data_IF_813187441161
#
_entry.id   IF_813187441161
#
_cell.length_a   1.000
_cell.length_b   1.000
_cell.length_c   1.000
_cell.angle_alpha   90.00
_cell.angle_beta   90.00
_cell.angle_gamma   90.00
#
_symmetry.space_group_name_H-M   'P 1'
#
loop_
_entity.id
_entity.type
_entity.pdbx_description
1 polymer ?
#
# COMPACT_ATOMS: atom_id res chain seq x y z
N UNK A 1 -1.90 3.10 -9.00
CA UNK A 1 -2.20 1.47 -8.28
C UNK A 1 -0.52 0.93 -8.46
N UNK A 2 -0.48 0.25 -9.59
CA UNK A 2 0.71 -0.70 -9.61
C UNK A 2 1.98 0.24 -9.73
N UNK A 3 1.85 1.62 -10.01
CA UNK A 3 2.69 2.60 -9.72
C UNK A 3 3.22 2.81 -8.74
N UNK A 4 2.05 3.14 -7.84
CA UNK A 4 1.76 3.12 -6.22
C UNK A 4 3.01 2.12 -5.87
N UNK A 5 2.85 1.08 -5.51
CA UNK A 5 3.20 -0.76 -5.12
C UNK A 5 4.71 -0.30 -5.49
N UNK A 6 4.58 -0.25 -6.36
CA UNK A 6 6.76 -0.18 -7.27
C UNK A 6 7.59 0.53 -6.51
N UNK A 7 6.32 2.32 -5.74
CA UNK A 7 7.49 2.98 -4.66
C UNK A 7 7.26 2.59 -3.36
N UNK A 8 6.84 1.71 -3.36
CA UNK A 8 7.39 0.48 -1.70
C UNK A 8 8.71 -0.13 -1.89
N UNK A 9 9.18 0.08 -3.35
CA UNK A 9 10.17 -0.99 -3.44
C UNK A 9 9.97 -2.27 -3.98
N UNK A 10 8.46 -2.54 -4.62
CA UNK A 10 8.50 -4.35 -4.41
C UNK A 10 8.88 -4.66 -5.98
N UNK A 11 9.10 -5.59 -6.30
CA UNK A 11 9.07 -6.00 -7.73
C UNK A 11 7.31 -6.45 -8.16
N UNK A 12 7.51 -5.48 -9.52
CA UNK A 12 6.67 -5.35 -10.28
C UNK A 12 6.92 -6.33 -11.93
N UNK A 13 6.29 -6.85 -12.43
CA UNK A 13 6.46 -6.96 -13.53
C UNK A 13 6.29 -6.07 -14.45
N UNK A 14 7.19 -5.69 -15.70
CA UNK A 14 7.29 -4.75 -15.98
C UNK A 14 6.10 -4.45 -17.40
N UNK A 15 5.52 -5.86 -17.89
CA UNK A 15 4.30 -6.04 -18.61
C UNK A 15 2.88 -5.34 -17.54
N UNK A 16 3.04 -5.61 -16.18
CA UNK A 16 2.32 -5.15 -15.02
C UNK A 16 1.91 -3.46 -15.39
N UNK A 17 3.52 -2.94 -15.23
CA UNK A 17 3.43 -1.33 -15.86
C UNK A 17 2.94 -0.72 -16.93
N UNK A 18 3.24 -1.62 -17.97
CA UNK A 18 2.77 -1.05 -19.16
C UNK A 18 1.71 -1.82 -20.13
N UNK A 19 0.97 -2.77 -19.13
CA UNK A 19 -0.24 -2.89 -19.92
C UNK A 19 -1.92 -1.92 -20.52
N UNK A 20 -1.95 -2.02 -21.22
CA UNK A 20 -3.00 -1.36 -21.96
C UNK A 20 -4.27 -1.66 -20.90
N UNK A 21 -5.22 -0.83 -21.20
CA UNK A 21 -6.51 -0.81 -20.78
C UNK A 21 -7.32 -1.69 -21.58
N UNK A 22 -7.36 -1.99 -22.60
CA UNK A 22 -7.72 -3.40 -23.47
C UNK A 22 -7.27 -5.02 -23.05
N UNK A 23 -6.19 -4.75 -22.90
CA UNK A 23 -5.41 -5.83 -22.38
C UNK A 23 -6.41 -6.34 -20.93
N UNK A 24 -6.13 -5.08 -20.04
CA UNK A 24 -7.06 -5.09 -18.49
C UNK A 24 -8.12 -5.66 -18.60
N UNK A 25 -9.03 -5.26 -19.36
CA UNK A 25 -10.52 -5.42 -19.79
C UNK A 25 -10.27 -7.35 -20.09
N UNK A 26 -9.54 -7.45 -21.29
CA UNK A 26 -9.43 -8.60 -21.89
C UNK A 26 -9.30 -9.88 -20.44
N UNK A 27 -8.38 -9.69 -19.70
CA UNK A 27 -7.87 -10.65 -18.55
C UNK A 27 -9.01 -10.53 -17.57
N UNK A 28 -9.61 -8.93 -17.08
CA UNK A 28 -9.76 -9.01 -15.65
C UNK A 28 -11.14 -9.05 -16.22
N UNK A 29 -12.14 -8.18 -16.95
CA UNK A 29 -13.15 -7.47 -17.22
C UNK A 29 -13.82 -8.40 -18.38
N UNK A 30 -13.69 -9.80 -19.01
CA UNK A 30 -14.15 -10.52 -19.73
C UNK A 30 -15.65 -10.45 -19.90
N UNK A 31 -16.17 -10.78 -18.90
CA UNK A 31 -17.79 -10.79 -18.40
C UNK A 31 -18.43 -9.27 -18.41
N UNK A 32 -17.86 -8.43 -18.82
CA UNK A 32 -18.74 -7.13 -19.08
C UNK A 32 -18.73 -6.36 -17.39
N UNK A 33 -17.87 -6.75 -16.58
CA UNK A 33 -17.62 -6.32 -15.40
C UNK A 33 -16.66 -6.80 -14.85
N UNK A 34 -16.01 -5.90 -13.57
CA UNK A 34 -14.41 -6.35 -13.07
C UNK A 34 -14.21 -7.39 -12.48
N UNK A 35 -13.59 -8.58 -12.44
CA UNK A 35 -13.36 -9.64 -11.41
C UNK A 35 -12.27 -9.36 -10.44
N UNK A 36 -12.64 -8.69 -9.38
CA UNK A 36 -12.22 -7.92 -8.16
C UNK A 36 -11.64 -9.43 -7.49
N UNK A 37 -11.79 -10.68 -7.38
CA UNK A 37 -10.93 -11.47 -6.80
C UNK A 37 -9.97 -11.65 -7.42
N UNK A 38 -9.79 -11.76 -8.97
CA UNK A 38 -8.88 -11.88 -9.91
C UNK A 38 -7.37 -10.80 -9.41
N UNK A 39 -7.76 -9.52 -9.01
CA UNK A 39 -7.17 -8.43 -9.04
C UNK A 39 -6.27 -8.33 -7.52
N UNK A 40 -7.01 -9.33 -6.99
CA UNK A 40 -6.11 -9.74 -5.97
C UNK A 40 -4.56 -10.55 -6.03
N UNK A 41 -3.02 -9.93 -5.52
CA UNK A 41 -2.05 -10.76 -6.15
C UNK A 41 -1.04 -10.34 -4.99
N UNK A 42 0.14 -10.88 -4.83
CA UNK A 42 0.85 -10.53 -3.92
C UNK A 42 2.29 -10.53 -4.34
N UNK A 43 2.59 -8.88 -3.76
CA UNK A 43 4.18 -8.80 -4.50
C UNK A 43 5.41 -8.91 -3.64
N UNK A 44 6.33 -9.15 -4.11
CA UNK A 44 7.65 -9.37 -3.02
C UNK A 44 8.54 -7.99 -2.81
N UNK A 45 9.07 -7.88 -2.10
CA UNK A 45 10.01 -6.60 -1.75
C UNK A 45 11.41 -6.33 -2.73
N UNK A 46 12.02 -5.92 -3.49
CA UNK A 46 13.00 -5.85 -4.83
C UNK A 46 13.85 -6.54 -3.62
N UNK A 47 14.29 -5.66 -2.68
CA UNK A 47 15.81 -6.05 -1.61
C UNK A 47 16.16 -6.99 -0.78
N UNK A 48 14.20 -7.50 -0.96
CA UNK A 48 14.29 -8.91 0.16
C UNK A 48 12.87 -9.95 -0.12
N UNK A 49 13.14 -10.52 -1.64
CA UNK A 49 11.94 -11.57 -1.48
C UNK A 49 11.05 -12.10 -0.65
N UNK A 50 11.53 -12.36 0.64
CA UNK A 50 10.79 -12.83 1.98
C UNK A 50 9.96 -12.04 2.29
N UNK A 51 10.28 -10.64 1.58
CA UNK A 51 8.88 -9.64 2.53
C UNK A 51 8.43 -9.58 1.25
N UNK A 52 7.19 -10.28 1.84
CA UNK A 52 5.64 -10.24 0.94
C UNK A 52 5.17 -9.11 0.97
N UNK A 53 3.79 -8.73 0.77
CA UNK A 53 2.81 -7.96 0.60
C UNK A 53 1.67 -8.60 0.02
N UNK A 54 0.38 -8.58 0.58
CA UNK A 54 -1.12 -8.64 -0.40
C UNK A 54 -1.44 -7.41 -0.71
N UNK A 55 -2.31 -7.96 -1.81
CA UNK A 55 -3.02 -6.48 -2.55
C UNK A 55 -4.19 -7.09 -2.58
N UNK A 56 -5.06 -6.60 -1.84
CA UNK A 56 -6.76 -6.89 -1.62
C UNK A 56 -7.81 -5.99 -2.74
N UNK A 57 -8.42 -6.46 -2.86
CA UNK A 57 -9.59 -5.54 -3.68
C UNK A 57 -11.40 -6.70 -3.35
N UNK A 58 -12.06 -6.23 -2.58
CA UNK A 58 -12.94 -6.43 -2.05
C UNK A 58 -13.81 -5.92 -3.08
N UNK A 59 -15.15 -7.13 -3.28
CA UNK A 59 -16.15 -6.69 -4.45
C UNK A 59 -17.14 -6.36 -3.87
N UNK A 60 -17.23 -6.22 -2.27
CA UNK A 60 -18.10 -5.78 -1.49
C UNK A 60 -18.03 -4.25 -1.85
N UNK A 61 -19.34 -3.72 -1.86
CA UNK A 61 -19.70 -2.29 -1.75
C UNK A 61 -19.45 -1.66 -0.11
N UNK A 62 -19.07 -2.80 0.70
CA UNK A 62 -19.35 -2.15 2.15
C UNK A 62 -18.24 -3.12 2.83
N UNK A 63 -17.46 -2.65 3.39
CA UNK A 63 -16.26 -3.59 3.79
C UNK A 63 -16.46 -3.43 5.27
N UNK A 64 -16.86 -4.41 6.14
CA UNK A 64 -16.94 -5.02 7.16
C UNK A 64 -16.09 -5.94 8.15
N UNK A 65 -16.05 -6.43 9.50
CA UNK A 65 -15.17 -7.01 9.61
C UNK A 65 -15.06 -8.46 9.61
N UNK A 66 -15.91 -8.77 8.64
CA UNK A 66 -15.84 -10.39 8.57
C UNK A 66 -14.89 -10.48 7.13
N UNK A 67 -14.89 -9.65 6.80
CA UNK A 67 -13.85 -9.40 5.43
C UNK A 67 -12.20 -9.03 5.82
N UNK A 68 -11.93 -8.23 6.98
CA UNK A 68 -10.65 -7.66 7.31
C UNK A 68 -10.35 -9.09 8.17
N UNK A 69 -11.11 -9.96 8.93
CA UNK A 69 -10.69 -10.88 9.27
C UNK A 69 -10.19 -12.14 8.45
N UNK A 70 -10.99 -12.78 6.99
CA UNK A 70 -10.81 -13.11 6.11
C UNK A 70 -8.72 -12.79 5.37
N UNK A 71 -8.97 -11.63 5.53
CA UNK A 71 -7.71 -11.16 4.64
C UNK A 71 -7.07 -11.89 5.59
N UNK A 72 -6.97 -11.31 7.22
CA UNK A 72 -5.88 -11.54 7.76
C UNK A 72 -5.64 -13.32 8.38
N UNK A 73 -6.48 -13.69 8.18
CA UNK A 73 -6.71 -15.68 8.04
C UNK A 73 -6.02 -15.68 6.10
N UNK A 74 -5.97 -14.99 5.63
CA UNK A 74 -5.62 -15.63 4.13
C UNK A 74 -3.51 -14.96 4.39
N UNK A 75 -3.62 -14.04 4.89
CA UNK A 75 -2.38 -13.27 5.30
C UNK A 75 -1.25 -14.19 5.91
N UNK A 76 -1.94 -14.70 7.38
CA UNK A 76 -1.41 -15.91 8.32
C UNK A 76 -0.83 -16.90 7.64
N UNK A 77 -1.80 -17.39 7.12
CA UNK A 77 -1.53 -18.74 6.48
C UNK A 77 -0.52 -18.86 4.75
N UNK A 78 -0.24 -17.88 4.32
CA UNK A 78 0.43 -17.85 3.31
C UNK A 78 1.52 -17.05 4.24
N UNK A 79 1.84 -16.94 5.35
CA UNK A 79 3.20 -16.20 6.13
C UNK A 79 3.50 -14.77 5.80
N UNK A 80 2.23 -13.92 5.34
CA UNK A 80 2.70 -13.00 4.56
C UNK A 80 2.09 -12.08 5.94
N UNK A 81 2.82 -11.19 6.39
CA UNK A 81 2.45 -10.02 7.42
C UNK A 81 1.69 -8.66 7.07
N UNK A 82 2.14 -8.34 5.17
CA UNK A 82 1.75 -6.83 5.09
C UNK A 82 0.75 -6.98 4.21
N UNK A 83 -0.37 -6.11 4.17
CA UNK A 83 -1.36 -6.17 3.24
C UNK A 83 -2.13 -4.80 2.91
N UNK A 84 -2.42 -4.72 1.99
CA UNK A 84 -2.81 -3.19 1.40
C UNK A 84 -4.54 -3.55 0.95
N UNK A 85 -5.51 -2.90 1.11
CA UNK A 85 -6.68 -3.31 1.29
C UNK A 85 -7.11 -2.01 0.41
N UNK A 86 -8.01 -2.13 -1.29
CA UNK A 86 -8.45 -1.19 -2.01
C UNK A 86 -9.99 -1.57 -2.32
N UNK A 87 -10.42 -0.31 -1.70
CA UNK A 87 -11.49 -0.32 -1.75
C UNK A 87 -12.21 0.50 -2.39
N UNK A 88 -13.96 0.15 -2.99
CA UNK A 88 -14.29 1.64 -4.00
C UNK A 88 -16.04 2.25 -2.65
N UNK A 89 -16.32 1.25 -1.76
CA UNK A 89 -17.47 1.60 -1.31
C UNK A 89 -16.96 2.36 0.06
N UNK A 90 -18.18 1.69 1.03
CA UNK A 90 -17.94 2.21 2.78
C UNK A 90 -16.88 0.84 3.32
N UNK A 91 -16.11 1.93 4.49
CA UNK A 91 -15.84 0.72 5.46
C UNK A 91 -16.12 0.74 6.87
N UNK A 92 -16.76 -0.23 7.16
CA UNK A 92 -17.02 0.56 8.55
C UNK A 92 -16.05 0.90 9.57
N UNK A 93 -16.70 1.37 10.62
CA UNK A 93 -15.84 2.16 11.66
C UNK A 93 -15.35 1.01 12.50
N UNK A 94 -15.64 -0.02 12.64
CA UNK A 94 -14.98 -1.14 13.77
C UNK A 94 -14.18 -1.96 13.18
N UNK A 95 -13.70 -1.93 12.05
CA UNK A 95 -12.58 -2.65 11.03
C UNK A 95 -10.96 -1.40 11.35
N UNK A 96 -11.73 -0.22 11.76
CA UNK A 96 -9.94 0.76 11.91
C UNK A 96 -9.54 -0.50 13.20
N UNK A 97 -10.32 -0.62 13.92
CA UNK A 97 -10.38 -1.31 16.02
C UNK A 97 -9.67 -2.62 15.59
N UNK A 98 -10.13 -3.48 14.87
CA UNK A 98 -9.24 -4.67 14.13
C UNK A 98 -7.96 -4.50 13.67
N UNK A 99 -7.99 -3.54 12.87
CA UNK A 99 -6.38 -3.21 12.11
C UNK A 99 -5.60 -2.75 13.25
N UNK A 100 -5.83 -1.86 14.26
CA UNK A 100 -5.05 -1.30 15.31
C UNK A 100 -4.70 -2.26 16.62
N UNK A 101 -5.50 -3.40 16.31
CA UNK A 101 -5.70 -4.46 17.37
C UNK A 101 -4.41 -5.50 16.85
N UNK A 102 -3.96 -5.70 15.70
CA UNK A 102 -3.13 -6.67 15.24
C UNK A 102 -1.65 -6.39 15.86
N UNK A 103 -1.53 -7.43 16.07
CA UNK A 103 0.25 -7.84 16.51
C UNK A 103 0.58 -6.61 15.49
N UNK A 104 1.69 -6.01 16.10
CA UNK A 104 3.14 -5.51 15.66
C UNK A 104 3.75 -5.57 14.61
N UNK A 105 4.05 -7.00 14.13
CA UNK A 105 4.42 -6.78 13.19
C UNK A 105 3.63 -7.58 11.87
N UNK A 106 1.96 -7.34 12.19
CA UNK A 106 1.30 -7.55 11.14
C UNK A 106 0.96 -6.22 10.74
N UNK A 107 0.85 -5.49 9.38
CA UNK A 107 0.64 -4.40 8.95
C UNK A 107 -0.62 -4.61 7.96
N UNK A 108 -1.75 -3.62 8.43
CA UNK A 108 -2.58 -4.16 7.37
C UNK A 108 -3.42 -2.18 6.92
N UNK A 109 -3.11 -2.19 5.64
CA UNK A 109 -3.10 -0.45 4.97
C UNK A 109 -4.43 -0.83 4.31
N UNK A 110 -4.75 0.66 3.93
CA UNK A 110 -6.24 1.11 3.64
C UNK A 110 -6.67 2.17 2.42
N UNK A 111 -6.72 1.45 1.38
CA UNK A 111 -6.98 2.90 0.26
C UNK A 111 -8.04 2.95 -0.59
N UNK A 112 -8.78 3.96 -0.54
CA UNK A 112 -10.42 4.11 -1.32
C UNK A 112 -9.87 4.63 -2.45
N UNK A 113 -10.21 3.57 -3.72
CA UNK A 113 -9.97 3.73 -4.92
C UNK A 113 -9.81 4.91 -5.64
N UNK A 114 -10.81 5.83 -5.23
CA UNK A 114 -10.81 6.70 -5.95
C UNK A 114 -9.63 8.16 -5.61
N UNK A 115 -8.70 7.56 -4.27
CA UNK A 115 -7.25 8.10 -3.85
C UNK A 115 -6.14 7.51 -4.74
N UNK A 116 -6.48 6.48 -5.48
CA UNK A 116 -5.15 5.59 -6.40
C UNK A 116 -5.58 6.01 -7.91
N UNK A 117 -6.78 6.70 -8.35
CA UNK A 117 -6.82 7.13 -9.60
C UNK A 117 -5.82 8.08 -10.24
N UNK A 118 -5.05 8.82 -9.59
CA UNK A 118 -4.08 9.99 -9.90
C UNK A 118 -2.94 9.54 -8.98
N UNK A 119 -1.99 9.59 -9.73
CA UNK A 119 -0.57 9.58 -9.11
C UNK A 119 -0.40 10.81 -8.31
N UNK A 120 -0.81 11.59 -7.31
CA UNK A 120 -0.30 12.33 -6.50
C UNK A 120 1.08 12.71 -6.15
N UNK A 121 1.89 11.77 -6.42
CA UNK A 121 3.50 12.28 -6.59
C UNK A 121 4.12 12.96 -8.03
N UNK A 122 3.28 13.17 -9.29
CA UNK A 122 3.77 13.23 -10.02
C UNK A 122 3.05 15.00 -10.67
N UNK A 123 2.27 15.73 -9.60
CA UNK A 123 1.57 16.53 -9.33
C UNK A 123 2.30 17.45 -9.45
N UNK A 124 2.32 18.79 -10.15
CA UNK A 124 3.26 19.95 -9.84
C UNK A 124 3.60 20.31 -8.39
N UNK A 125 2.90 20.71 -8.37
CA UNK A 125 2.75 21.28 -6.41
C UNK A 125 3.61 20.33 -5.64
N UNK A 126 3.31 19.02 -5.97
CA UNK A 126 4.07 17.65 -4.99
C UNK A 126 5.36 17.64 -5.58
N UNK A 127 6.68 18.15 -4.45
CA UNK A 127 8.23 18.11 -4.56
C UNK A 127 8.31 16.27 -4.61
N UNK A 128 9.60 16.20 -5.20
CA UNK A 128 9.78 14.81 -4.81
C UNK A 128 10.43 14.33 -3.51
N UNK A 129 10.13 13.24 -3.12
CA UNK A 129 10.14 12.64 -1.61
C UNK A 129 11.05 11.52 -1.69
N UNK A 130 11.93 11.43 -1.14
CA UNK A 130 12.93 9.79 -1.21
C UNK A 130 13.11 9.48 0.13
N UNK A 131 13.11 8.16 0.47
CA UNK A 131 12.67 7.42 1.64
C UNK A 131 14.21 7.55 1.70
N UNK A 132 14.96 7.84 3.35
CA UNK A 132 16.28 7.73 3.45
C UNK A 132 16.70 6.36 4.51
N UNK A 133 17.51 6.18 4.35
CA UNK A 133 17.85 4.80 4.91
C UNK A 133 18.48 4.94 6.19
N UNK A 134 18.99 3.75 7.51
CA UNK A 134 19.28 4.41 8.57
C UNK A 134 20.28 4.76 8.77
N UNK A 135 21.50 4.91 7.89
CA UNK A 135 22.93 5.32 7.48
C UNK A 135 22.68 7.11 7.26
N UNK A 136 21.91 7.12 6.10
CA UNK A 136 21.56 8.43 5.59
C UNK A 136 20.76 9.34 6.67
N UNK A 137 20.25 8.47 7.44
CA UNK A 137 19.49 9.57 8.85
C UNK A 137 20.36 9.96 9.86
N UNK A 138 21.18 8.68 9.86
CA UNK A 138 22.51 9.61 11.38
C UNK A 138 23.49 10.15 10.52
N UNK A 139 23.90 10.27 9.15
CA UNK A 139 24.62 11.33 8.56
C UNK A 139 24.55 12.65 8.40
N UNK A 140 22.96 12.94 8.46
CA UNK A 140 22.23 14.60 8.42
C UNK A 140 22.31 14.58 9.67
N UNK A 141 21.62 13.92 10.50
CA UNK A 141 21.86 14.43 11.96
C UNK A 141 23.27 14.68 12.43
N UNK A 142 24.13 14.15 12.61
CA UNK A 142 25.97 14.42 12.49
C UNK A 142 26.31 15.39 11.92
N UNK A 143 25.75 15.69 10.94
CA UNK A 143 26.17 16.92 9.81
C UNK A 143 25.61 18.19 10.24
N UNK A 144 24.26 18.17 10.83
CA UNK A 144 23.99 19.46 11.04
C UNK A 144 23.61 19.39 13.05
N UNK A 145 24.63 18.84 13.39
CA UNK A 145 24.08 18.21 14.78
C UNK A 145 22.89 18.46 15.32
N UNK A 146 21.97 17.59 14.78
CA UNK A 146 20.58 17.68 15.18
C UNK A 146 20.07 16.52 15.88
N UNK A 147 19.29 16.29 16.93
CA UNK A 147 18.23 15.83 17.45
C UNK A 147 17.04 15.15 16.47
N UNK A 148 16.56 13.70 16.96
CA UNK A 148 15.50 13.84 15.83
C UNK A 148 14.51 14.53 16.34
N UNK A 149 14.04 15.10 17.32
CA UNK A 149 13.01 15.89 17.57
C UNK A 149 13.17 17.35 17.00
N UNK A 150 14.12 17.76 16.50
CA UNK A 150 14.33 19.36 15.52
C UNK A 150 14.17 18.75 14.39
N UNK A 151 14.07 17.85 13.93
CA UNK A 151 13.30 17.77 12.07
C UNK A 151 12.00 18.19 12.22
N UNK A 152 11.60 18.87 10.69
CA UNK A 152 10.46 19.10 10.38
C UNK A 152 9.77 17.47 10.43
N UNK A 153 8.47 17.49 10.81
CA UNK A 153 7.59 16.55 11.04
C UNK A 153 6.95 16.06 9.99
N UNK A 154 6.20 15.46 9.25
CA UNK A 154 5.43 15.31 8.17
C UNK A 154 4.19 14.28 8.97
N UNK A 155 2.59 14.64 8.80
CA UNK A 155 1.83 13.98 9.07
C UNK A 155 1.82 11.79 9.09
N UNK A 156 1.59 10.92 9.79
CA UNK A 156 1.35 9.33 9.23
C UNK A 156 -0.44 9.64 8.28
N UNK A 157 -0.74 10.18 8.09
CA UNK A 157 -2.03 10.60 7.22
C UNK A 157 -1.93 11.69 5.87
N UNK A 158 -0.48 11.90 5.89
CA UNK A 158 -0.11 12.76 4.92
C UNK A 158 -0.69 12.12 3.71
N UNK A 159 -1.09 12.54 2.80
CA UNK A 159 -1.56 11.58 1.37
C UNK A 159 0.27 10.81 0.98
N UNK A 160 1.55 11.80 0.86
CA UNK A 160 2.68 11.42 0.37
C UNK A 160 3.21 10.46 1.20
N UNK A 161 2.98 10.47 3.09
CA UNK A 161 3.78 9.72 3.68
C UNK A 161 2.83 8.23 3.39
N UNK A 162 1.60 8.30 3.38
CA UNK A 162 0.80 6.97 2.96
C UNK A 162 1.38 6.38 1.86
N UNK A 163 1.79 7.22 0.50
CA UNK A 163 2.24 6.63 -0.29
C UNK A 163 3.49 5.86 -0.56
N UNK A 164 4.33 6.36 0.43
CA UNK A 164 5.60 5.84 0.56
C UNK A 164 5.43 4.48 2.19
N UNK A 165 4.29 4.47 2.84
CA UNK A 165 4.03 3.31 3.87
C UNK A 165 5.17 3.69 4.78
N UNK A 166 5.32 5.17 4.72
CA UNK A 166 6.17 5.82 6.01
C UNK A 166 5.71 5.36 7.69
N UNK A 167 6.69 5.01 7.84
CA UNK A 167 6.39 4.95 9.79
C UNK A 167 7.42 5.79 10.78
N UNK A 168 7.06 5.55 11.95
CA UNK A 168 7.57 6.46 13.07
C UNK A 168 8.67 5.43 13.87
#
# INVERSE_FOLDING_TARGET
MILTINQYHNLIANSDLTRSLDQFRSEFASSGSVDRVRLTFVVQKKDDPTNQMFVFFPEARSVGVAHIREYISKMSKESVTNGIIVYGGSMSPLTEKVRTSLPSNYRLEKFHESDLLVNITEHELVPQHRILNDEQKKDILKRYRLRETQLPRISLDDPVARYYGMVR
#
